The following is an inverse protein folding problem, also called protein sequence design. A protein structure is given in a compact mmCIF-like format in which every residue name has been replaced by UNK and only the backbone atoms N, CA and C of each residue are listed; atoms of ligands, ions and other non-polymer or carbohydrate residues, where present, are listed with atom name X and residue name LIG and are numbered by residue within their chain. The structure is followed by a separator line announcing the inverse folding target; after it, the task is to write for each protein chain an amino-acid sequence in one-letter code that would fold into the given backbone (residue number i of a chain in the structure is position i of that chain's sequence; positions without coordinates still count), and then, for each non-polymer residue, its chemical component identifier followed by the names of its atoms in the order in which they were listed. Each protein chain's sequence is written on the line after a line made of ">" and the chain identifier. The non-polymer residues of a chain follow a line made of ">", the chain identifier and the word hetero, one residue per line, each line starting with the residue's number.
data_IF_005744838036
#
_entry.id   IF_005744838036
#
_cell.length_a   1.000
_cell.length_b   1.000
_cell.length_c   1.000
_cell.angle_alpha   90.00
_cell.angle_beta   90.00
_cell.angle_gamma   90.00
#
_symmetry.space_group_name_H-M   'P 1'
#
loop_
_entity.id
_entity.type
_entity.pdbx_description
1 polymer ?
#
# COMPACT_ATOMS: atom_id res chain seq x y z
N UNK A 1 -13.58 8.46 4.96
CA UNK A 1 -12.87 8.01 4.44
C UNK A 1 -13.62 7.38 3.57
N UNK A 2 -13.79 7.51 2.39
CA UNK A 2 -14.17 7.19 1.41
C UNK A 2 -14.63 5.91 0.84
N UNK A 3 -15.12 4.72 0.60
CA UNK A 3 -14.82 3.22 0.50
C UNK A 3 -15.31 3.26 -1.06
N UNK A 4 -14.06 2.55 -1.61
CA UNK A 4 -13.76 2.33 -3.70
C UNK A 4 -14.12 0.98 -3.77
N UNK A 5 -15.31 0.46 -4.47
CA UNK A 5 -15.40 -1.31 -5.00
C UNK A 5 -14.81 -1.51 -6.08
N UNK A 6 -14.70 0.38 -7.05
CA UNK A 6 -14.61 -0.40 -8.46
C UNK A 6 -13.04 -0.95 -9.13
N UNK A 7 -12.80 -1.09 -10.02
CA UNK A 7 -11.66 -1.42 -10.98
C UNK A 7 -10.76 0.01 -10.77
N UNK A 8 -9.93 0.18 -11.00
CA UNK A 8 -8.82 1.59 -11.04
C UNK A 8 -7.98 0.96 -12.06
N UNK A 9 -7.61 2.09 -13.15
CA UNK A 9 -6.51 1.64 -14.15
C UNK A 9 -5.24 2.30 -12.93
N UNK A 10 -4.64 1.76 -13.08
CA UNK A 10 -2.92 2.16 -12.80
C UNK A 10 -2.18 3.03 -14.26
N UNK A 11 -0.96 3.82 -13.75
CA UNK A 11 -0.68 4.14 -12.47
C UNK A 11 -1.89 5.46 -11.94
N UNK A 12 -2.06 4.84 -10.56
CA UNK A 12 -3.23 6.24 -9.66
C UNK A 12 -2.23 6.69 -8.05
N UNK A 13 -2.40 7.61 -8.28
CA UNK A 13 -2.51 8.66 -6.90
C UNK A 13 -3.45 8.63 -6.22
N UNK A 14 -3.58 8.14 -4.97
CA UNK A 14 -4.46 8.33 -3.85
C UNK A 14 -4.10 9.59 -3.13
N UNK A 15 -5.09 10.67 -3.38
CA UNK A 15 -5.09 11.75 -3.01
C UNK A 15 -6.21 12.33 -1.77
N UNK A 16 -6.85 10.91 -1.14
CA UNK A 16 -7.77 11.13 -0.51
C UNK A 16 -7.49 10.19 -0.05
N UNK A 17 -8.50 10.16 1.53
CA UNK A 17 -8.64 8.67 2.90
C UNK A 17 -9.54 7.99 1.75
N UNK A 18 -9.07 6.94 1.31
CA UNK A 18 -9.98 5.94 1.05
C UNK A 18 -9.76 4.52 1.58
N UNK A 19 -10.52 3.62 1.14
CA UNK A 19 -10.94 2.30 1.92
C UNK A 19 -10.66 1.17 0.24
N UNK A 20 -9.88 0.98 -0.35
CA UNK A 20 -10.16 0.31 -1.86
C UNK A 20 -10.58 -1.44 -1.41
N UNK A 21 -11.65 -1.54 -1.82
CA UNK A 21 -12.05 -3.12 -1.97
C UNK A 21 -12.15 -3.60 -3.63
N UNK A 22 -11.69 -2.83 -4.12
CA UNK A 22 -11.56 -3.04 -5.74
C UNK A 22 -10.36 -3.49 -6.21
N UNK A 23 -9.76 -3.27 -7.18
CA UNK A 23 -8.57 -3.57 -8.07
C UNK A 23 -8.07 -2.29 -8.48
N UNK A 24 -6.37 -2.30 -8.17
CA UNK A 24 -5.65 -1.27 -8.72
C UNK A 24 -4.73 -1.89 -9.80
N UNK A 25 -5.12 -1.92 -11.26
CA UNK A 25 -4.70 -2.53 -12.15
C UNK A 25 -3.00 -2.64 -12.79
N UNK A 26 -2.55 -1.15 -12.63
CA UNK A 26 -0.97 -0.84 -12.05
C UNK A 26 -0.67 -0.45 -11.23
N UNK A 27 0.27 0.34 -10.71
CA UNK A 27 1.34 1.19 -9.88
C UNK A 27 0.55 1.81 -8.96
N UNK A 28 0.36 1.91 -7.37
CA UNK A 28 -0.49 3.05 -7.39
C UNK A 28 0.82 3.86 -6.10
N UNK A 29 0.30 5.18 -5.93
CA UNK A 29 1.29 6.13 -4.74
C UNK A 29 0.25 6.59 -3.82
N UNK A 30 0.40 6.23 -2.82
CA UNK A 30 -0.54 7.14 -1.64
C UNK A 30 0.31 8.27 -1.43
N UNK A 31 -0.35 9.37 -1.91
CA UNK A 31 -0.02 11.26 -1.24
C UNK A 31 -0.01 11.01 0.01
N UNK A 32 1.16 11.90 0.34
CA UNK A 32 1.05 12.17 1.90
C UNK A 32 0.59 12.66 2.45
N UNK A 33 0.27 12.47 4.23
CA UNK A 33 -0.58 13.07 5.08
C UNK A 33 -1.80 12.20 4.39
N UNK A 34 -2.33 11.19 3.63
CA UNK A 34 -3.47 10.34 3.42
C UNK A 34 -2.96 9.20 3.84
N UNK A 35 -4.58 8.71 4.70
CA UNK A 35 -4.56 7.28 5.02
C UNK A 35 -5.26 6.38 3.79
N UNK A 36 -4.78 5.13 3.74
CA UNK A 36 -5.14 4.45 2.92
C UNK A 36 -5.87 2.89 3.69
N UNK A 37 -6.81 1.96 3.48
CA UNK A 37 -6.80 0.83 3.68
C UNK A 37 -7.13 -0.14 2.27
N UNK A 38 -6.12 -0.73 2.38
CA UNK A 38 -6.41 -1.60 1.21
C UNK A 38 -7.03 -2.91 1.66
N UNK A 39 -8.35 -3.29 1.27
CA UNK A 39 -8.74 -4.74 1.10
C UNK A 39 -8.77 -5.47 -0.38
N UNK A 40 -8.39 -5.00 -1.53
CA UNK A 40 -8.71 -5.67 -2.46
C UNK A 40 -7.42 -5.78 -3.10
N UNK A 41 -7.59 -5.29 -4.10
CA UNK A 41 -5.66 -5.68 -4.79
C UNK A 41 -4.78 -4.51 -5.48
N UNK A 42 -3.89 -4.44 -5.24
CA UNK A 42 -2.97 -3.63 -6.36
C UNK A 42 -1.83 -4.44 -6.91
N UNK A 43 -2.01 -4.31 -8.69
CA UNK A 43 -1.49 -5.30 -8.90
C UNK A 43 0.31 -5.23 -9.44
N UNK A 44 0.29 -3.28 -9.41
CA UNK A 44 1.71 -3.30 -9.46
C UNK A 44 2.37 -2.95 -8.18
N UNK A 45 3.44 -2.02 -8.62
CA UNK A 45 4.45 -1.63 -7.10
C UNK A 45 3.38 -0.79 -6.11
N UNK A 46 3.61 -0.28 -4.76
CA UNK A 46 2.54 0.50 -3.78
C UNK A 46 3.68 1.25 -3.15
N UNK A 47 3.85 2.77 -3.84
CA UNK A 47 4.18 3.64 -2.96
C UNK A 47 3.89 4.03 -1.90
N UNK A 48 4.22 4.57 -0.93
CA UNK A 48 3.79 5.33 0.24
C UNK A 48 4.97 6.32 0.39
N UNK A 49 4.13 7.58 0.13
CA UNK A 49 4.88 8.64 1.12
C UNK A 49 5.10 9.26 1.80
N UNK A 50 6.04 10.52 2.62
CA UNK A 50 6.30 10.72 3.70
C UNK A 50 4.75 10.97 4.60
N UNK A 51 4.67 10.63 5.82
CA UNK A 51 3.83 11.07 6.70
C UNK A 51 2.12 10.24 6.00
N UNK A 52 2.39 9.74 4.94
CA UNK A 52 1.15 8.43 4.63
C UNK A 52 1.15 7.54 5.29
N UNK A 53 -0.17 6.82 5.64
CA UNK A 53 -0.54 5.72 6.55
C UNK A 53 -1.44 4.58 5.73
N UNK A 54 -0.79 4.09 5.41
CA UNK A 54 -1.51 2.50 4.61
C UNK A 54 -1.24 1.59 5.75
N UNK A 55 -2.61 0.69 5.40
CA UNK A 55 -3.43 -0.37 6.44
C UNK A 55 -3.51 -1.20 4.94
N UNK A 56 -2.49 -1.90 5.12
CA UNK A 56 -2.84 -3.24 3.81
C UNK A 56 -3.13 -4.70 4.92
N UNK A 57 -4.41 -5.04 4.16
CA UNK A 57 -5.14 -6.14 4.72
C UNK A 57 -5.11 -6.98 3.87
N UNK A 58 -5.55 -6.45 2.15
CA UNK A 58 -5.47 -7.17 0.66
C UNK A 58 -3.88 -7.78 0.08
N UNK A 59 -3.74 -7.72 -1.13
CA UNK A 59 -2.84 -7.47 -1.52
C UNK A 59 -2.23 -6.55 -2.53
N UNK A 60 -0.45 -6.60 -2.21
CA UNK A 60 0.08 -5.86 -3.37
C UNK A 60 0.79 -6.87 -3.88
N UNK A 61 0.62 -7.06 -5.08
CA UNK A 61 1.23 -8.50 -5.80
C UNK A 61 2.97 -7.68 -6.64
N UNK A 62 3.09 -6.31 -6.64
CA UNK A 62 3.90 -6.10 -6.32
C UNK A 62 5.14 -5.46 -5.15
N UNK A 63 5.83 -4.56 -5.44
CA UNK A 63 6.73 -4.04 -4.10
C UNK A 63 5.98 -3.02 -3.69
N UNK A 64 5.95 -3.14 -1.92
CA UNK A 64 5.59 -1.82 -1.06
C UNK A 64 6.94 -0.67 -0.92
N UNK A 65 7.25 -0.27 -1.73
CA UNK A 65 8.44 1.06 -1.30
C UNK A 65 7.92 2.43 -0.32
N UNK A 66 8.15 1.83 1.01
CA UNK A 66 8.15 3.47 2.42
C UNK A 66 8.76 4.07 2.08
N UNK A 67 8.69 5.62 1.47
CA UNK A 67 9.70 6.47 1.24
C UNK A 67 9.35 7.32 2.71
N UNK A 68 9.19 7.12 3.90
CA UNK A 68 8.90 8.18 5.04
C UNK A 68 7.50 7.90 5.75
N UNK A 69 6.45 7.20 4.79
CA UNK A 69 5.19 6.92 5.87
C UNK A 69 5.01 5.52 6.76
N UNK A 70 4.39 5.16 6.95
CA UNK A 70 3.89 4.44 8.11
C UNK A 70 2.92 3.08 7.16
N UNK A 71 3.52 1.96 7.43
CA UNK A 71 3.15 0.68 6.41
C UNK A 71 2.63 -0.39 7.46
N UNK A 72 1.26 -1.00 7.74
CA UNK A 72 0.94 -2.01 8.65
C UNK A 72 0.33 -3.08 7.29
N UNK A 73 1.31 -3.89 7.60
CA UNK A 73 0.89 -5.02 6.29
C UNK A 73 0.15 -6.09 7.14
N UNK A 74 -0.99 -6.88 6.69
CA UNK A 74 -1.60 -7.90 7.24
C UNK A 74 -2.21 -8.85 6.08
N UNK A 75 -2.37 -8.24 5.42
CA UNK A 75 -2.43 -9.30 3.80
C UNK A 75 -0.86 -10.12 3.65
N UNK A 76 -1.11 -9.54 1.98
CA UNK A 76 0.23 -9.74 1.11
C UNK A 76 1.11 -8.71 0.38
N UNK A 77 2.01 -8.96 0.42
CA UNK A 77 3.25 -8.31 -0.54
C UNK A 77 4.22 -9.17 -1.10
N UNK A 78 4.58 -8.86 -2.56
CA UNK A 78 5.79 -8.88 -2.92
C UNK A 78 7.14 -9.45 -2.25
N UNK A 79 7.06 -7.80 -1.87
CA UNK A 79 8.16 -7.35 -1.08
C UNK A 79 8.17 -6.26 -0.31
N UNK A 80 8.92 -5.79 0.55
CA UNK A 80 8.85 -4.28 1.35
C UNK A 80 10.06 -3.86 1.45
N UNK A 81 10.35 -2.70 0.99
CA UNK A 81 11.50 -1.66 1.27
C UNK A 81 11.53 -0.33 1.68
N UNK A 82 12.42 0.11 2.75
CA UNK A 82 11.77 1.07 3.35
C UNK A 82 13.13 2.17 3.00
N UNK A 83 12.48 2.88 1.82
CA UNK A 83 13.68 3.79 1.43
C UNK A 83 14.03 5.37 2.21
N UNK A 84 13.66 5.24 3.17
CA UNK A 84 13.80 6.50 4.64
C UNK A 84 13.89 6.05 5.66
N UNK A 85 14.84 6.69 6.41
CA UNK A 85 14.88 6.70 7.81
C UNK A 85 13.75 6.63 8.24
N UNK A 86 13.13 7.65 7.80
CA UNK A 86 11.55 7.81 8.85
C UNK A 86 10.40 6.94 9.04
N UNK A 87 11.13 5.87 7.48
CA UNK A 87 9.81 5.30 7.49
C UNK A 87 9.43 3.81 8.28
N UNK A 88 8.39 3.80 8.95
CA UNK A 88 7.54 2.61 9.78
C UNK A 88 6.82 1.36 9.25
N UNK A 89 7.13 0.49 9.08
CA UNK A 89 6.74 -0.39 8.38
C UNK A 89 6.45 -2.05 9.84
N UNK A 90 5.56 -2.18 10.07
CA UNK A 90 4.82 -3.24 10.78
C UNK A 90 4.70 -4.17 9.89
N UNK A 91 4.73 -5.39 9.95
CA UNK A 91 4.58 -6.31 9.25
C UNK A 91 3.65 -7.56 10.34
N UNK A 92 2.75 -7.72 10.28
CA UNK A 92 1.65 -9.00 10.97
C UNK A 92 2.69 -10.28 10.95
N UNK A 93 2.36 -10.95 12.15
CA UNK A 93 2.96 -12.42 11.86
C UNK A 93 2.54 -13.31 10.98
N UNK A 94 0.68 -13.44 10.71
CA UNK A 94 0.32 -14.00 9.80
C UNK A 94 0.34 -13.26 8.22
N UNK A 95 0.82 -12.16 8.05
CA UNK A 95 1.35 -11.37 6.45
C UNK A 95 2.23 -12.46 5.97
N UNK A 96 2.01 -12.31 4.56
CA UNK A 96 2.66 -12.90 3.48
C UNK A 96 3.83 -12.06 2.85
N UNK A 97 4.97 -12.27 2.83
CA UNK A 97 6.03 -11.51 2.13
C UNK A 97 7.17 -12.43 1.71
N UNK A 98 6.80 -12.41 -0.27
CA UNK A 98 7.45 -13.62 -0.66
C UNK A 98 9.13 -13.15 -0.89
N UNK A 99 9.21 -12.10 -1.39
CA UNK A 99 10.96 -12.36 -1.59
C UNK A 99 11.46 -11.37 -0.41
N UNK A 100 12.54 -11.99 -0.64
CA UNK A 100 13.67 -11.59 1.06
C UNK A 100 14.22 -10.00 0.68
N UNK A 101 14.34 -9.20 1.52
CA UNK A 101 15.11 -7.86 1.57
C UNK A 101 15.67 -7.21 0.14
#
# INVERSE_FOLDING_TARGET
>A
MKAVHNNIDGPYVIEEDIALYGTITGDATLAGGRRFILRGTIVGDFTVERGAHAILHGTVAGRVYNDGGRVELFGMANAVANSSGDAITIIDPAAHVMGRR
#
